data_IF_468263898107
#
_entry.id   IF_468263898107
#
_cell.length_a   1.000
_cell.length_b   1.000
_cell.length_c   1.000
_cell.angle_alpha   90.00
_cell.angle_beta   90.00
_cell.angle_gamma   90.00
#
_symmetry.space_group_name_H-M   'P 1'
#
loop_
_entity.id
_entity.type
_entity.pdbx_description
1 polymer ?
#
# COMPACT_ATOMS: atom_id res chain seq x y z
N UNK A 1 -0.94 -7.84 -17.33
CA UNK A 1 -0.57 -6.32 -16.58
C UNK A 1 -1.74 -5.43 -16.66
N UNK A 2 -1.70 -4.33 -17.85
CA UNK A 2 -2.50 -3.07 -18.01
C UNK A 2 -3.97 -4.23 -18.09
N UNK A 3 -4.63 -5.07 -18.20
CA UNK A 3 -5.51 -5.62 -18.02
C UNK A 3 -6.02 -5.91 -16.51
N UNK A 4 -5.40 -6.11 -15.69
CA UNK A 4 -5.33 -6.48 -14.44
C UNK A 4 -5.24 -4.97 -13.64
N UNK A 5 -4.64 -4.01 -14.24
CA UNK A 5 -5.22 -2.67 -13.89
C UNK A 5 -6.26 -1.97 -13.66
N UNK A 6 -6.78 -2.20 -15.06
CA UNK A 6 -7.82 -1.67 -15.44
C UNK A 6 -8.79 -2.44 -14.34
N UNK A 7 -8.74 -3.35 -14.20
CA UNK A 7 -9.83 -4.61 -13.53
C UNK A 7 -9.76 -4.14 -11.82
N UNK A 8 -9.10 -3.94 -11.47
CA UNK A 8 -8.42 -2.72 -10.05
C UNK A 8 -8.98 -1.60 -10.11
N UNK A 9 -9.07 -0.95 -11.21
CA UNK A 9 -9.53 0.64 -11.03
C UNK A 9 -11.47 0.53 -11.14
N UNK A 10 -11.67 -0.28 -11.85
CA UNK A 10 -13.04 -0.62 -11.87
C UNK A 10 -13.70 -1.03 -9.99
N UNK A 11 -13.01 -2.13 -10.09
CA UNK A 11 -12.75 -2.27 -7.96
C UNK A 11 -13.26 -1.28 -7.46
N UNK A 12 -12.24 -0.30 -7.17
CA UNK A 12 -11.98 0.61 -6.49
C UNK A 12 -12.89 1.58 -7.23
N UNK A 13 -13.71 1.84 -8.14
CA UNK A 13 -14.84 2.77 -8.54
C UNK A 13 -16.08 2.37 -7.96
N UNK A 14 -16.18 0.96 -7.65
CA UNK A 14 -17.32 0.23 -7.43
C UNK A 14 -17.53 0.23 -5.66
N UNK A 15 -16.24 0.52 -4.81
CA UNK A 15 -16.01 0.56 -3.42
C UNK A 15 -16.39 2.05 -3.56
N UNK A 16 -15.85 2.76 -4.10
CA UNK A 16 -16.32 4.56 -4.13
C UNK A 16 -18.14 4.70 -4.42
N UNK A 17 -18.52 3.97 -5.43
CA UNK A 17 -19.99 4.08 -5.35
C UNK A 17 -20.40 3.86 -4.11
N UNK A 18 -20.36 2.28 -3.79
CA UNK A 18 -20.79 2.08 -2.31
C UNK A 18 -20.22 2.96 -1.04
N UNK A 19 -19.36 3.94 -1.05
CA UNK A 19 -19.12 4.95 -0.05
C UNK A 19 -20.24 5.93 -0.15
N UNK A 20 -20.84 6.73 -1.50
CA UNK A 20 -21.36 7.45 -1.63
C UNK A 20 -22.93 6.88 -1.36
N UNK A 21 -22.98 5.75 -1.68
CA UNK A 21 -24.51 5.13 -1.24
C UNK A 21 -24.56 5.21 0.27
N UNK A 22 -23.62 4.60 1.06
CA UNK A 22 -23.60 4.67 2.35
C UNK A 22 -23.97 5.82 3.08
N UNK A 23 -23.31 7.07 2.62
CA UNK A 23 -23.14 8.40 3.02
C UNK A 23 -24.61 8.92 2.77
N UNK A 24 -25.31 8.68 1.45
CA UNK A 24 -26.59 9.03 1.36
C UNK A 24 -27.86 8.86 1.75
N UNK A 25 -27.56 7.16 1.81
CA UNK A 25 -28.48 6.92 2.62
C UNK A 25 -28.39 7.18 4.80
N UNK A 26 -27.11 7.58 5.08
CA UNK A 26 -27.14 7.99 6.42
C UNK A 26 -27.71 9.46 6.46
N UNK A 27 -27.13 10.58 5.71
CA UNK A 27 -27.67 11.68 5.04
C UNK A 27 -29.58 11.72 5.53
N UNK A 28 -29.64 11.52 4.72
CA UNK A 28 -31.36 11.13 4.29
C UNK A 28 -31.90 10.25 6.10
N UNK A 29 -30.90 9.60 6.36
CA UNK A 29 -31.44 8.82 7.52
C UNK A 29 -31.50 10.22 8.64
N UNK A 30 -30.59 10.68 9.11
CA UNK A 30 -30.59 11.91 9.82
C UNK A 30 -31.63 12.91 9.57
N UNK A 31 -31.99 13.50 8.22
CA UNK A 31 -32.84 14.28 8.07
C UNK A 31 -34.21 14.06 8.36
N UNK A 32 -34.61 12.97 9.15
CA UNK A 32 -35.92 12.34 9.84
C UNK A 32 -35.94 12.92 11.23
N UNK A 33 -37.01 12.95 11.18
CA UNK A 33 -37.40 13.68 12.42
C UNK A 33 -36.98 12.39 13.88
N UNK A 34 -37.05 11.29 13.41
CA UNK A 34 -37.11 9.94 14.27
C UNK A 34 -36.28 9.13 13.50
N UNK A 35 -34.69 8.83 13.55
CA UNK A 35 -33.87 8.55 13.19
C UNK A 35 -33.51 6.59 13.58
N UNK A 36 -33.43 6.14 12.70
CA UNK A 36 -33.33 4.34 12.80
C UNK A 36 -31.86 4.28 13.47
N UNK A 37 -31.46 3.74 14.45
CA UNK A 37 -30.26 4.14 15.43
C UNK A 37 -29.74 2.76 14.19
N UNK A 38 -30.27 1.68 14.45
CA UNK A 38 -29.78 0.13 13.71
C UNK A 38 -29.37 0.43 12.41
N UNK A 39 -30.46 0.97 11.71
CA UNK A 39 -29.84 1.50 10.14
C UNK A 39 -28.44 1.95 9.82
N UNK A 40 -28.89 3.23 10.64
CA UNK A 40 -27.01 4.36 11.15
C UNK A 40 -26.16 3.64 11.17
N UNK A 41 -26.24 3.00 12.32
CA UNK A 41 -24.97 1.93 12.78
C UNK A 41 -24.42 0.81 11.40
N UNK A 42 -25.29 0.36 11.13
CA UNK A 42 -25.16 -0.68 9.69
C UNK A 42 -24.62 0.14 8.85
N UNK A 43 -24.92 1.33 7.85
CA UNK A 43 -24.68 2.19 7.03
C UNK A 43 -23.47 3.00 7.66
N UNK A 44 -22.88 3.28 8.62
CA UNK A 44 -22.20 4.03 9.16
C UNK A 44 -20.70 2.91 8.96
N UNK A 45 -20.70 1.53 9.31
CA UNK A 45 -19.94 0.51 9.34
C UNK A 45 -19.62 0.18 7.77
N UNK A 46 -20.23 -0.12 7.41
CA UNK A 46 -20.40 -0.31 5.65
C UNK A 46 -19.60 1.13 4.56
N UNK A 47 -19.88 2.67 5.11
CA UNK A 47 -18.83 3.69 4.85
C UNK A 47 -17.83 3.71 5.80
N UNK A 48 -17.08 3.11 6.62
CA UNK A 48 -15.88 3.49 7.19
C UNK A 48 -15.39 1.99 6.12
N UNK A 49 -15.95 0.84 6.18
CA UNK A 49 -15.16 -0.16 5.88
C UNK A 49 -14.84 -0.02 4.10
N UNK A 50 -15.87 0.36 3.03
CA UNK A 50 -15.47 0.34 1.97
C UNK A 50 -14.45 1.76 2.04
N UNK A 51 -14.51 3.03 2.87
CA UNK A 51 -13.70 4.34 2.56
C UNK A 51 -12.19 3.71 3.28
N UNK A 52 -11.73 2.77 3.90
CA UNK A 52 -10.60 2.02 4.55
C UNK A 52 -10.19 1.27 3.29
N UNK A 53 -11.20 0.51 2.41
CA UNK A 53 -10.84 -0.38 0.72
C UNK A 53 -10.30 0.52 0.03
N UNK A 54 -10.92 2.14 -0.30
CA UNK A 54 -10.65 3.11 -0.95
C UNK A 54 -9.24 3.87 -0.76
N UNK A 55 -9.09 4.33 0.15
CA UNK A 55 -8.24 5.05 0.66
C UNK A 55 -6.70 4.15 1.45
N UNK A 56 -7.25 3.01 1.88
CA UNK A 56 -5.75 2.14 2.59
C UNK A 56 -6.13 1.21 0.97
N UNK A 57 -6.04 1.07 0.14
CA UNK A 57 -5.79 0.56 -0.91
C UNK A 57 -5.16 -0.80 -0.95
N UNK A 58 -6.11 -1.98 -0.76
CA UNK A 58 -4.92 -3.08 -0.81
C UNK A 58 -3.73 -3.23 -0.86
N UNK A 59 -2.25 -3.94 0.04
CA UNK A 59 -1.22 -3.37 0.31
C UNK A 59 0.33 -2.91 -0.44
N UNK A 60 -0.11 -3.08 -1.42
CA UNK A 60 0.79 -3.20 -3.02
C UNK A 60 -0.03 -3.15 -4.50
N UNK A 61 -0.97 -3.38 -4.87
CA UNK A 61 -1.32 -3.23 -6.17
C UNK A 61 -2.13 -2.13 -6.73
N UNK A 62 -1.29 -1.14 -6.84
CA UNK A 62 -1.37 0.05 -8.10
C UNK A 62 -0.50 1.05 -7.89
N UNK A 63 0.65 0.82 -6.92
CA UNK A 63 1.57 1.87 -5.88
C UNK A 63 2.83 1.15 -6.50
N UNK A 64 3.58 2.40 -7.34
CA UNK A 64 4.98 1.69 -7.52
C UNK A 64 5.75 1.35 -5.96
N UNK A 65 5.63 1.59 -4.75
CA UNK A 65 5.46 1.37 -3.60
C UNK A 65 6.72 0.13 -3.20
N UNK A 66 5.86 -1.30 -4.10
CA UNK A 66 6.32 -2.70 -3.96
C UNK A 66 7.59 -2.93 -4.96
N UNK A 67 7.53 -2.26 -6.13
CA UNK A 67 8.65 -1.97 -7.09
C UNK A 67 9.61 -0.87 -6.42
N UNK A 68 9.43 0.02 -5.55
CA UNK A 68 10.32 0.97 -4.98
C UNK A 68 11.21 -0.16 -3.78
N UNK A 69 10.61 -0.66 -3.19
CA UNK A 69 10.96 -1.66 -2.16
C UNK A 69 11.59 -2.21 -2.48
N UNK A 70 11.14 -3.37 -3.64
CA UNK A 70 12.33 -4.26 -3.87
C UNK A 70 13.61 -3.58 -4.53
N UNK A 71 13.89 -2.49 -5.18
CA UNK A 71 14.75 -1.73 -5.28
C UNK A 71 15.38 -1.29 -4.35
N UNK A 72 14.73 -0.72 -3.77
CA UNK A 72 15.75 -0.25 -2.66
C UNK A 72 16.15 -1.54 -1.29
N UNK A 73 15.54 -2.57 -1.67
CA UNK A 73 16.30 -3.75 -0.61
C UNK A 73 17.78 -4.34 -1.88
N UNK A 74 17.46 -4.41 -3.14
CA UNK A 74 18.04 -5.03 -3.92
C UNK A 74 19.60 -4.05 -3.89
N UNK A 75 19.22 -2.27 -3.93
CA UNK A 75 20.09 -1.41 -3.74
C UNK A 75 21.34 -1.79 -2.21
N UNK A 76 20.41 -2.08 -0.73
CA UNK A 76 20.80 -2.14 0.18
C UNK A 76 21.63 -3.55 0.00
N UNK A 77 21.55 -4.59 -0.72
CA UNK A 77 22.02 -5.59 -1.10
C UNK A 77 23.62 -5.34 -1.95
N UNK A 78 23.42 -4.95 -2.89
CA UNK A 78 24.33 -4.30 -3.65
C UNK A 78 25.63 -3.12 -2.72
N UNK A 79 24.99 -2.46 -1.99
CA UNK A 79 25.69 -1.41 -1.07
C UNK A 79 26.53 -2.54 -0.09
N UNK A 80 25.98 -3.79 0.65
CA UNK A 80 26.50 -4.28 1.15
C UNK A 80 27.33 -5.05 0.42
N UNK A 81 27.33 -5.72 -0.57
CA UNK A 81 28.39 -6.49 -1.19
C UNK A 81 29.78 -5.58 -1.94
N UNK A 82 29.52 -4.31 -1.69
CA UNK A 82 30.33 -3.40 -2.04
C UNK A 82 31.20 -2.98 -0.61
N UNK A 83 30.74 -2.83 -0.25
CA UNK A 83 31.59 -2.77 1.44
C UNK A 83 32.34 -4.62 1.82
N UNK A 84 31.40 -5.41 1.36
CA UNK A 84 32.32 -6.53 1.83
C UNK A 84 33.67 -7.27 0.86
N UNK A 85 33.55 -6.36 -0.67
CA UNK A 85 34.15 -6.88 -1.63
C UNK A 85 35.64 -5.54 -1.19
N UNK A 86 35.63 -4.66 -0.48
CA UNK A 86 36.30 -3.38 -0.19
C UNK A 86 37.13 -4.45 1.03
N UNK A 87 36.55 -4.42 1.77
CA UNK A 87 37.28 -5.07 3.31
C UNK A 87 38.04 -6.79 2.38
N UNK A 88 37.59 -7.34 1.50
CA UNK A 88 38.46 -8.54 1.42
C UNK A 88 39.56 -7.86 0.17
N UNK A 89 39.42 -6.58 -0.67
CA UNK A 89 40.55 -6.14 -1.32
C UNK A 89 41.37 -5.74 -0.47
N UNK A 90 41.01 -4.84 0.72
CA UNK A 90 42.30 -4.53 1.55
C UNK A 90 42.68 -6.00 2.46
N UNK A 91 42.45 -6.87 2.30
CA UNK A 91 43.21 -8.00 3.02
C UNK A 91 43.83 -8.30 1.74
N UNK A 92 43.20 -8.97 0.55
CA UNK A 92 44.07 -9.10 -0.57
C UNK A 92 45.19 -8.42 -0.87
N UNK A 93 45.55 -7.13 -0.41
CA UNK A 93 46.68 -6.42 -0.39
C UNK A 93 47.43 -6.64 0.72
N UNK A 94 46.86 -6.18 1.62
CA UNK A 94 47.55 -6.92 2.65
C UNK A 94 48.45 -8.02 2.86
N UNK A 95 47.83 -9.14 1.90
CA UNK A 95 48.55 -10.65 1.73
C UNK A 95 49.83 -10.36 0.64
N UNK A 96 49.37 -9.52 -0.51
CA UNK A 96 50.43 -9.05 -1.42
C UNK A 96 51.56 -8.46 -1.07
N UNK A 97 51.63 -7.39 -0.02
CA UNK A 97 52.47 -6.56 0.26
C UNK A 97 52.67 -7.30 2.13
N UNK A 98 53.15 -8.35 2.12
CA UNK A 98 53.85 -8.87 3.45
C UNK A 98 54.83 -7.84 4.06
N UNK A 99 54.78 -7.15 5.07
CA UNK A 99 55.27 -5.92 5.34
C UNK A 99 56.99 -6.97 5.35
N UNK A 100 57.62 -6.49 5.05
CA UNK A 100 58.86 -6.59 5.45
C UNK A 100 59.29 -6.43 7.18
#
# INVERSE_FOLDING_TARGET
MANDRLRALEDVEKEIALVLQSAGTIVLELSKEKANASLLDRQLNQFQTSISRVATGQPHEGSTYSARKDCQMALNRAEYARVKLGELGRTCEMMLDPQT
#
